data_IF_011662853205
#
_entry.id   IF_011662853205
#
_cell.length_a   1.000
_cell.length_b   1.000
_cell.length_c   1.000
_cell.angle_alpha   90.00
_cell.angle_beta   90.00
_cell.angle_gamma   90.00
#
_symmetry.space_group_name_H-M   'P 1'
#
loop_
_entity.id
_entity.type
_entity.pdbx_description
1 polymer ?
#
# COMPACT_ATOMS: atom_id res chain seq x y z
N UNK A 1 1.08 15.58 -7.76
CA UNK A 1 2.37 15.49 -7.86
C UNK A 1 2.77 15.53 -6.48
N UNK A 2 3.85 15.03 -5.78
CA UNK A 2 4.85 15.74 -4.51
C UNK A 2 6.33 15.65 -5.22
N UNK A 3 6.49 16.61 -4.60
CA UNK A 3 7.93 17.04 -5.63
C UNK A 3 8.89 16.98 -4.40
N UNK A 4 8.85 15.42 -3.70
CA UNK A 4 9.65 15.16 -3.05
C UNK A 4 10.14 13.56 -3.07
N UNK A 5 11.34 12.97 -3.40
CA UNK A 5 11.41 11.59 -3.46
C UNK A 5 10.95 10.90 -2.42
N UNK A 6 10.26 10.05 -2.23
CA UNK A 6 9.78 9.65 -1.09
C UNK A 6 9.87 7.83 -1.09
N UNK A 7 10.92 6.97 -0.62
CA UNK A 7 10.83 5.74 -0.17
C UNK A 7 10.04 5.13 -0.55
N UNK A 8 9.45 3.74 -1.33
CA UNK A 8 8.30 3.37 -1.49
C UNK A 8 7.87 2.55 -0.35
N UNK A 9 8.48 2.07 0.28
CA UNK A 9 8.28 1.27 1.72
C UNK A 9 7.05 2.48 2.16
N UNK A 10 7.72 3.85 2.45
CA UNK A 10 6.90 4.58 3.50
C UNK A 10 5.15 4.77 2.57
N UNK A 11 5.50 5.18 1.31
CA UNK A 11 4.34 5.47 0.87
C UNK A 11 2.99 4.63 0.65
N UNK A 12 3.94 3.21 0.51
CA UNK A 12 2.81 1.71 0.28
C UNK A 12 2.56 1.69 2.22
N UNK A 13 3.13 1.79 2.84
CA UNK A 13 2.38 2.01 4.38
C UNK A 13 1.53 2.44 5.12
N UNK A 14 1.67 4.18 4.61
CA UNK A 14 1.50 5.70 4.59
C UNK A 14 0.01 5.36 3.89
N UNK A 15 0.06 4.52 2.96
CA UNK A 15 -1.35 4.28 1.69
C UNK A 15 -1.89 3.36 2.36
N UNK A 16 -1.74 2.26 2.49
CA UNK A 16 -2.00 1.08 3.31
C UNK A 16 -3.19 1.00 5.06
N UNK A 17 -2.27 1.55 5.23
CA UNK A 17 -2.75 1.93 7.00
C UNK A 17 -4.48 3.41 6.25
N UNK A 18 -3.90 4.33 5.62
CA UNK A 18 -5.13 5.61 5.32
C UNK A 18 -6.25 4.66 5.06
N UNK A 19 -6.57 3.35 3.60
CA UNK A 19 -7.03 2.78 3.47
C UNK A 19 -7.73 1.88 4.26
N UNK A 20 -6.68 1.28 5.35
CA UNK A 20 -7.16 0.57 6.06
C UNK A 20 -8.18 1.31 7.14
N UNK A 21 -8.53 2.15 7.95
CA UNK A 21 -8.87 2.88 8.71
C UNK A 21 -10.18 3.32 7.67
N UNK A 22 -9.85 3.84 6.31
CA UNK A 22 -10.92 4.61 5.72
C UNK A 22 -11.88 3.17 5.35
N UNK A 23 -11.76 2.16 5.21
CA UNK A 23 -12.46 1.03 5.15
C UNK A 23 -13.49 0.57 6.13
N UNK A 24 -12.96 0.86 7.05
CA UNK A 24 -13.18 0.49 8.64
C UNK A 24 -14.32 1.51 8.94
N UNK A 25 -13.92 2.90 9.17
CA UNK A 25 -14.68 3.70 9.09
C UNK A 25 -16.25 4.02 8.39
N UNK A 26 -17.82 3.87 8.94
CA UNK A 26 -18.64 4.44 8.02
C UNK A 26 -18.70 5.78 7.66
N UNK A 27 -17.98 6.57 6.58
CA UNK A 27 -18.09 7.60 5.91
C UNK A 27 -18.91 7.37 5.42
N UNK A 28 -20.17 8.77 5.39
CA UNK A 28 -21.00 8.70 4.45
C UNK A 28 -21.00 9.14 3.08
N UNK A 29 -21.23 8.39 1.59
CA UNK A 29 -20.07 8.48 0.51
C UNK A 29 -19.34 7.86 0.04
N UNK A 30 -18.55 6.96 1.09
CA UNK A 30 -17.83 6.33 1.20
C UNK A 30 -17.69 5.19 -0.08
N UNK A 31 -16.79 4.57 -0.88
CA UNK A 31 -16.96 3.37 -2.05
C UNK A 31 -16.04 2.53 -1.71
N UNK A 32 -16.88 1.23 -1.91
CA UNK A 32 -16.31 -0.53 -1.93
C UNK A 32 -14.62 -0.57 -2.25
N UNK A 33 -14.38 0.64 -3.00
CA UNK A 33 -12.47 0.55 -3.35
C UNK A 33 -11.69 0.15 -2.88
N UNK A 34 -11.54 0.79 -1.12
CA UNK A 34 -10.71 0.48 -0.02
C UNK A 34 -10.54 -0.74 0.25
N UNK A 35 -11.25 -1.81 0.14
CA UNK A 35 -10.95 -3.46 0.48
C UNK A 35 -10.08 -4.00 -1.17
N UNK A 36 -10.18 -3.58 -2.10
CA UNK A 36 -9.75 -3.91 -3.26
C UNK A 36 -8.08 -2.87 -3.16
N UNK A 37 -7.90 -2.01 -2.71
CA UNK A 37 -6.74 -1.44 -2.60
C UNK A 37 -5.85 -2.50 -1.33
N UNK A 38 -6.20 -2.83 -0.22
CA UNK A 38 -6.06 -3.15 0.67
C UNK A 38 -5.95 -4.78 0.35
N UNK A 39 -6.66 -5.73 -0.17
CA UNK A 39 -6.36 -7.02 -0.85
C UNK A 39 -5.06 -6.85 -2.06
N UNK A 40 -4.97 -5.91 -2.95
CA UNK A 40 -4.02 -5.82 -3.54
C UNK A 40 -2.43 -5.47 -3.06
N UNK A 41 -2.41 -5.28 -1.79
CA UNK A 41 -1.63 -4.36 -0.81
C UNK A 41 -0.86 -5.59 -0.56
N UNK A 42 -2.01 -6.16 0.28
CA UNK A 42 -1.22 -7.83 0.62
C UNK A 42 -1.24 -8.78 -0.39
N UNK A 43 -1.95 -8.60 -1.51
CA UNK A 43 -1.69 -10.14 -2.50
C UNK A 43 0.15 -9.85 -2.99
N UNK A 44 0.61 -8.16 -3.61
CA UNK A 44 1.58 -7.77 -4.02
C UNK A 44 2.64 -8.01 -2.44
N UNK A 45 2.49 -8.17 -1.31
CA UNK A 45 3.28 -8.59 0.15
C UNK A 45 3.97 -10.08 -0.46
N UNK A 46 2.62 -11.06 -0.02
CA UNK A 46 2.64 -12.21 -0.44
C UNK A 46 3.78 -12.42 -1.50
N UNK A 47 3.64 -12.04 -2.36
CA UNK A 47 3.89 -11.91 -3.81
C UNK A 47 5.60 -11.40 -3.79
N UNK A 48 5.79 -11.04 -3.69
CA UNK A 48 7.57 -10.48 -2.67
C UNK A 48 8.26 -11.51 -1.94
N UNK A 49 7.18 -11.56 -0.65
CA UNK A 49 7.63 -13.14 -0.50
C UNK A 49 7.83 -14.33 -0.78
N UNK A 50 6.33 -15.06 -1.61
CA UNK A 50 6.71 -16.00 -2.16
C UNK A 50 7.79 -16.36 -3.48
N UNK A 51 7.98 -15.03 -4.10
CA UNK A 51 9.13 -14.96 -4.87
C UNK A 51 10.68 -14.62 -4.50
N UNK A 52 10.94 -14.47 -3.13
CA UNK A 52 11.74 -14.05 -2.73
C UNK A 52 12.76 -13.18 -3.32
N UNK A 53 11.88 -12.21 -3.75
CA UNK A 53 12.57 -10.83 -4.06
C UNK A 53 13.14 -10.37 -3.30
N UNK A 54 14.50 -10.06 -3.16
CA UNK A 54 15.94 -9.71 -2.72
C UNK A 54 15.70 -8.20 -3.26
N UNK A 55 15.68 -7.17 -1.90
CA UNK A 55 16.23 -5.76 -2.17
C UNK A 55 17.38 -5.75 -3.11
N UNK A 56 17.22 -4.80 -4.35
CA UNK A 56 18.35 -4.40 -5.41
C UNK A 56 19.42 -3.88 -3.94
N UNK A 57 20.62 -4.24 -3.63
CA UNK A 57 21.50 -3.34 -2.87
C UNK A 57 21.45 -1.78 -3.21
N UNK A 58 21.04 -1.20 -4.55
CA UNK A 58 21.36 0.10 -5.33
C UNK A 58 20.10 0.64 -4.96
N UNK A 59 19.42 2.06 -4.01
CA UNK A 59 18.35 2.52 -3.87
C UNK A 59 18.94 3.87 -3.75
N UNK A 60 19.55 4.80 -4.63
CA UNK A 60 19.27 5.84 -4.51
C UNK A 60 19.31 6.38 -6.16
#
# INVERSE_FOLDING_TARGET
FIPVPIKAKYFVLGYTAIELFSGIGRFAGDNVAHFAHLGGALFGFLLIKLWNIKRPNNFY
#
